data_IF_814006320964
#
_entry.id   IF_814006320964
#
_cell.length_a   1.000
_cell.length_b   1.000
_cell.length_c   1.000
_cell.angle_alpha   90.00
_cell.angle_beta   90.00
_cell.angle_gamma   90.00
#
_symmetry.space_group_name_H-M   'P 1'
#
loop_
_entity.id
_entity.type
_entity.pdbx_description
1 polymer ?
#
# COMPACT_ATOMS: atom_id res chain seq x y z
N UNK A 1 -67.31 -1.94 49.57
CA UNK A 1 -66.23 -2.61 49.24
C UNK A 1 -65.75 -2.97 47.50
N UNK A 2 -65.07 -1.73 47.21
CA UNK A 2 -64.41 -2.14 45.76
C UNK A 2 -63.19 -2.01 45.61
N UNK A 3 -63.11 -3.77 44.97
CA UNK A 3 -61.48 -3.84 44.86
C UNK A 3 -60.86 -3.43 44.15
N UNK A 4 -59.75 -2.40 44.12
CA UNK A 4 -59.37 -1.91 42.88
C UNK A 4 -57.68 -2.72 42.11
N UNK A 5 -58.35 -3.82 40.95
CA UNK A 5 -56.84 -4.33 40.48
C UNK A 5 -55.87 -3.30 39.93
N UNK A 6 -54.83 -3.64 40.40
CA UNK A 6 -53.88 -2.63 40.00
C UNK A 6 -53.29 -3.70 38.53
N UNK A 7 -53.37 -3.20 37.83
CA UNK A 7 -52.94 -3.80 36.36
C UNK A 7 -51.21 -3.51 36.27
N UNK A 8 -49.86 -4.21 36.47
CA UNK A 8 -48.57 -3.69 36.63
C UNK A 8 -48.40 -4.12 34.84
N UNK A 9 -48.18 -3.01 33.68
CA UNK A 9 -47.45 -3.34 32.99
C UNK A 9 -46.02 -3.21 32.71
N UNK A 10 -45.91 -4.70 32.88
CA UNK A 10 -44.16 -4.82 32.59
C UNK A 10 -43.60 -4.20 30.89
N UNK A 11 -42.59 -3.60 31.00
CA UNK A 11 -42.36 -3.24 29.91
C UNK A 11 -41.13 -3.74 29.72
N UNK A 12 -40.86 -5.09 28.76
CA UNK A 12 -39.37 -5.85 28.72
C UNK A 12 -39.12 -4.78 27.17
N UNK A 13 -38.21 -3.90 27.94
CA UNK A 13 -37.05 -3.65 27.06
C UNK A 13 -36.19 -4.35 26.15
N UNK A 14 -37.01 -4.49 24.83
CA UNK A 14 -36.57 -5.42 23.68
C UNK A 14 -34.87 -4.29 23.47
N UNK A 15 -34.12 -4.97 23.94
CA UNK A 15 -32.84 -4.67 23.53
C UNK A 15 -32.47 -4.75 21.63
N UNK A 16 -33.39 -4.51 21.06
CA UNK A 16 -32.23 -4.55 19.71
C UNK A 16 -30.62 -4.74 19.39
N UNK A 17 -30.29 -5.74 19.76
CA UNK A 17 -28.63 -5.46 19.50
C UNK A 17 -29.33 -5.65 17.86
N UNK A 18 -28.54 -4.79 17.37
CA UNK A 18 -28.24 -4.31 16.00
C UNK A 18 -26.61 -5.10 15.68
N UNK A 19 -27.13 -6.64 15.54
CA UNK A 19 -25.78 -7.10 15.00
C UNK A 19 -24.89 -6.47 13.47
N UNK A 20 -24.40 -5.67 13.72
CA UNK A 20 -23.43 -4.79 12.30
C UNK A 20 -23.19 -6.30 11.50
N UNK A 21 -23.69 -6.13 10.90
CA UNK A 21 -23.14 -7.38 9.64
C UNK A 21 -21.70 -7.41 9.60
N UNK A 22 -21.05 -8.44 9.78
CA UNK A 22 -19.49 -8.32 9.66
C UNK A 22 -19.37 -7.56 8.38
N UNK A 23 -18.81 -6.44 8.46
CA UNK A 23 -18.68 -5.67 7.07
C UNK A 23 -18.32 -6.52 6.11
N UNK A 24 -18.90 -7.11 5.64
CA UNK A 24 -18.56 -7.45 3.64
C UNK A 24 -17.34 -6.45 3.62
N UNK A 25 -16.08 -7.10 3.78
CA UNK A 25 -15.35 -5.95 2.87
C UNK A 25 -15.57 -5.75 1.61
N UNK A 26 -16.50 -4.34 1.15
CA UNK A 26 -16.48 -3.94 0.44
C UNK A 26 -15.81 -3.91 -1.17
N UNK A 27 -15.88 -5.00 -1.98
CA UNK A 27 -14.80 -4.88 -2.83
C UNK A 27 -14.18 -3.52 -3.52
N UNK A 28 -13.38 -3.50 -3.64
CA UNK A 28 -13.51 -2.07 -4.53
C UNK A 28 -13.62 -2.18 -5.47
N UNK A 29 -14.54 -0.85 -6.27
CA UNK A 29 -14.85 -0.93 -7.47
C UNK A 29 -13.27 -1.32 -8.81
N UNK A 30 -13.92 -2.09 -9.58
CA UNK A 30 -12.57 -2.27 -10.40
C UNK A 30 -12.07 -0.86 -11.02
N UNK A 31 -10.64 -0.74 -11.43
CA UNK A 31 -9.83 0.66 -11.22
C UNK A 31 -9.48 0.26 -13.01
N UNK A 32 -9.47 -0.71 -13.63
CA UNK A 32 -9.02 -0.97 -14.79
C UNK A 32 -9.17 -2.38 -15.71
N UNK A 33 -8.39 -2.32 -16.59
CA UNK A 33 -8.83 -3.58 -17.66
C UNK A 33 -7.74 -3.80 -18.61
N UNK A 34 -6.29 -3.52 -17.40
CA UNK A 34 -5.37 -4.19 -17.98
C UNK A 34 -5.20 -5.93 -18.18
N UNK A 35 -4.54 -6.19 -19.55
CA UNK A 35 -4.22 -7.66 -19.38
C UNK A 35 -3.04 -7.82 -19.07
N UNK A 36 -2.30 -9.32 -18.82
CA UNK A 36 -1.01 -9.43 -18.62
C UNK A 36 -0.28 -9.82 -19.92
N UNK A 37 0.58 -8.89 -19.88
CA UNK A 37 2.28 -9.00 -20.51
C UNK A 37 1.88 -10.24 -21.45
N UNK A 38 2.06 -10.89 -22.73
CA UNK A 38 2.44 -11.67 -23.21
C UNK A 38 4.07 -11.75 -23.10
N UNK A 39 4.65 -11.49 -22.79
CA UNK A 39 5.64 -11.60 -22.92
C UNK A 39 6.32 -12.10 -21.19
N UNK A 40 5.30 -12.51 -20.65
CA UNK A 40 5.82 -12.76 -18.98
C UNK A 40 4.97 -14.41 -19.00
N UNK A 41 6.36 -15.23 -18.89
CA UNK A 41 6.52 -17.00 -18.96
C UNK A 41 4.91 -17.45 -18.64
N UNK A 42 4.44 -18.14 -18.87
CA UNK A 42 3.63 -19.05 -18.37
C UNK A 42 4.09 -20.35 -17.12
N UNK A 43 3.24 -20.68 -16.44
CA UNK A 43 3.97 -21.40 -15.63
C UNK A 43 4.16 -22.64 -15.73
N UNK A 44 5.53 -23.30 -15.20
CA UNK A 44 6.27 -24.88 -15.74
C UNK A 44 5.89 -25.24 -14.18
N UNK A 45 5.08 -26.26 -14.12
CA UNK A 45 4.79 -27.05 -12.77
C UNK A 45 6.15 -27.75 -12.62
N UNK A 46 6.86 -27.58 -11.22
CA UNK A 46 7.97 -28.42 -10.90
C UNK A 46 7.58 -29.45 -9.96
N UNK A 47 8.91 -30.33 -9.39
CA UNK A 47 8.54 -31.62 -8.45
C UNK A 47 8.14 -30.99 -6.98
N UNK A 48 7.45 -30.93 -6.42
CA UNK A 48 6.80 -30.73 -4.91
C UNK A 48 6.24 -31.76 -4.62
N UNK A 49 7.51 -32.25 -3.06
CA UNK A 49 6.88 -33.41 -2.49
C UNK A 49 5.36 -32.68 -1.62
N UNK A 50 3.99 -33.35 -2.49
CA UNK A 50 3.00 -33.49 -1.40
C UNK A 50 2.40 -34.43 -1.11
N UNK A 51 3.14 -34.71 -0.23
CA UNK A 51 2.75 -35.73 1.40
C UNK A 51 2.41 -35.01 2.32
N UNK A 52 1.22 -35.55 2.82
CA UNK A 52 -0.02 -35.05 3.95
C UNK A 52 0.78 -34.63 4.70
N UNK A 53 1.66 -34.57 4.94
CA UNK A 53 2.14 -33.99 6.61
C UNK A 53 2.99 -31.93 5.92
N UNK A 54 3.46 -32.15 4.45
CA UNK A 54 3.48 -31.13 4.04
C UNK A 54 2.88 -29.78 3.99
N UNK A 55 3.12 -28.94 4.75
CA UNK A 55 2.23 -27.62 4.59
C UNK A 55 2.91 -26.50 4.11
N UNK A 56 2.17 -25.77 3.53
CA UNK A 56 2.09 -24.36 2.74
C UNK A 56 1.33 -23.34 3.92
N UNK A 57 1.91 -22.17 4.17
CA UNK A 57 1.58 -21.44 5.43
C UNK A 57 1.75 -19.91 4.97
N UNK A 58 0.63 -19.27 4.17
CA UNK A 58 0.10 -17.67 4.06
C UNK A 58 0.20 -17.05 5.12
N UNK A 59 0.75 -16.11 6.26
CA UNK A 59 0.71 -14.87 7.07
C UNK A 59 0.70 -14.02 6.64
N UNK A 60 -0.12 -13.14 6.35
CA UNK A 60 -0.16 -11.54 6.26
C UNK A 60 -1.40 -10.96 6.04
N UNK A 61 -1.52 -10.09 5.11
CA UNK A 61 -2.42 -9.22 5.20
C UNK A 61 -3.55 -9.21 4.19
N UNK A 62 -4.63 -9.13 5.31
CA UNK A 62 -6.15 -9.54 4.58
C UNK A 62 -6.39 -8.83 3.19
N UNK A 63 -5.75 -7.77 2.92
CA UNK A 63 -5.97 -7.25 1.81
C UNK A 63 -5.48 -7.76 0.38
N UNK A 64 -5.07 -8.94 0.80
CA UNK A 64 -4.29 -9.54 -0.49
C UNK A 64 -5.27 -10.62 -0.79
N UNK A 65 -5.86 -11.05 0.43
CA UNK A 65 -6.78 -12.52 0.45
C UNK A 65 -7.36 -12.65 -1.23
N UNK A 66 -8.31 -12.22 -1.95
CA UNK A 66 -8.43 -12.56 -3.34
C UNK A 66 -7.65 -12.92 -3.92
N UNK A 67 -6.26 -12.37 -4.37
CA UNK A 67 -5.54 -12.95 -5.52
C UNK A 67 -4.57 -13.98 -4.53
N UNK A 68 -4.43 -14.06 -3.37
CA UNK A 68 -4.14 -15.17 -2.70
C UNK A 68 -4.97 -16.49 -2.74
N UNK A 69 -5.86 -16.45 -2.33
CA UNK A 69 -7.31 -17.05 -3.16
C UNK A 69 -6.57 -18.03 -4.16
N UNK A 70 -7.57 -16.79 -5.22
CA UNK A 70 -6.81 -16.96 -6.69
C UNK A 70 -5.37 -17.79 -6.70
N UNK A 71 -4.41 -17.54 -6.39
CA UNK A 71 -3.60 -18.88 -6.51
C UNK A 71 -3.46 -19.86 -5.94
N UNK A 72 -3.78 -19.71 -4.64
CA UNK A 72 -3.97 -21.05 -3.77
C UNK A 72 -4.77 -22.27 -4.63
N UNK A 73 -5.92 -21.61 -5.48
CA UNK A 73 -6.87 -22.65 -6.63
C UNK A 73 -6.17 -23.14 -7.31
N UNK A 74 -5.64 -22.28 -8.30
CA UNK A 74 -4.19 -22.45 -9.09
C UNK A 74 -3.14 -23.61 -8.60
N UNK A 75 -2.56 -23.07 -7.27
CA UNK A 75 -1.63 -24.27 -6.99
C UNK A 75 -2.19 -25.55 -6.33
N UNK A 76 -3.44 -25.70 -5.30
CA UNK A 76 -4.14 -26.58 -5.11
C UNK A 76 -4.31 -27.78 -6.09
N UNK A 77 -4.73 -27.51 -7.23
CA UNK A 77 -5.33 -28.19 -8.36
C UNK A 77 -3.74 -29.01 -9.02
N UNK A 78 -2.95 -28.67 -9.01
CA UNK A 78 -1.47 -29.37 -8.97
C UNK A 78 -0.98 -29.79 -8.17
N UNK A 79 -0.89 -29.60 -7.08
CA UNK A 79 -0.95 -30.37 -5.61
C UNK A 79 -1.64 -30.78 -4.81
N UNK A 80 -2.69 -31.49 -4.88
CA UNK A 80 -3.68 -31.73 -4.64
C UNK A 80 -3.25 -32.22 -2.61
N UNK A 81 -2.37 -32.99 -2.66
CA UNK A 81 -1.62 -33.73 -1.41
C UNK A 81 -1.44 -32.01 0.13
N UNK A 82 -0.63 -31.63 -0.66
CA UNK A 82 0.13 -30.58 0.17
C UNK A 82 -1.52 -29.82 0.74
N UNK A 83 -1.01 -29.21 1.75
CA UNK A 83 -1.84 -28.83 2.89
C UNK A 83 -1.58 -27.19 3.13
N UNK A 84 -2.23 -26.50 2.50
CA UNK A 84 -2.18 -25.36 2.23
C UNK A 84 -2.75 -24.22 3.40
N UNK A 85 -2.73 -23.53 4.18
CA UNK A 85 -3.25 -22.66 4.87
C UNK A 85 -3.13 -21.02 4.45
N UNK A 86 -3.96 -20.47 5.00
CA UNK A 86 -4.08 -18.86 5.03
C UNK A 86 -4.97 -18.03 6.18
N UNK A 87 -3.78 -17.47 6.83
CA UNK A 87 -4.10 -16.60 7.82
C UNK A 87 -3.99 -15.03 7.62
N UNK A 88 -4.59 -14.24 6.89
CA UNK A 88 -4.16 -13.01 5.96
C UNK A 88 -5.44 -11.97 7.28
N UNK A 89 -4.91 -10.95 8.00
CA UNK A 89 -5.37 -10.88 8.70
C UNK A 89 -5.04 -8.80 8.77
N UNK A 90 -3.67 -8.63 8.87
CA UNK A 90 -3.18 -7.46 8.57
C UNK A 90 -1.95 -7.54 8.07
N UNK A 91 -1.42 -6.42 7.20
CA UNK A 91 0.13 -6.87 6.66
C UNK A 91 1.28 -6.77 8.11
N UNK A 92 0.75 -5.92 9.38
CA UNK A 92 1.71 -6.46 10.46
C UNK A 92 1.38 -7.93 10.74
N UNK A 93 1.20 -8.98 10.63
CA UNK A 93 1.16 -10.34 10.85
C UNK A 93 2.40 -10.76 10.25
N UNK A 94 2.31 -10.34 8.62
CA UNK A 94 3.49 -11.43 8.56
C UNK A 94 5.10 -11.39 8.80
N UNK A 95 5.71 -10.46 9.52
CA UNK A 95 6.54 -10.35 9.67
C UNK A 95 6.89 -11.52 11.27
N UNK A 96 5.69 -11.19 12.13
CA UNK A 96 5.50 -12.06 12.86
C UNK A 96 5.46 -13.52 12.30
N UNK A 97 4.82 -13.70 11.28
CA UNK A 97 4.53 -15.29 11.22
C UNK A 97 5.91 -15.88 10.80
N UNK A 98 6.41 -14.97 9.71
CA UNK A 98 8.19 -15.58 9.28
C UNK A 98 8.44 -15.88 10.65
N UNK A 99 8.62 -14.99 11.65
CA UNK A 99 9.54 -15.12 12.82
C UNK A 99 9.40 -16.01 13.55
N UNK A 100 7.83 -16.72 13.57
CA UNK A 100 7.94 -17.54 14.86
C UNK A 100 7.71 -19.03 13.72
N UNK A 101 8.19 -18.77 12.44
CA UNK A 101 7.93 -20.21 11.51
C UNK A 101 6.25 -20.71 11.45
N UNK A 102 5.43 -19.67 11.76
CA UNK A 102 4.21 -19.85 11.12
C UNK A 102 3.81 -19.53 9.99
N UNK A 103 4.29 -18.91 9.15
CA UNK A 103 4.13 -18.72 7.98
C UNK A 103 5.13 -18.82 7.30
N UNK A 104 5.33 -19.92 5.87
CA UNK A 104 6.38 -19.98 4.76
C UNK A 104 6.28 -18.63 3.85
N UNK A 105 5.43 -18.19 3.98
CA UNK A 105 5.14 -16.80 2.99
C UNK A 105 4.36 -15.46 3.58
N UNK A 106 4.73 -14.55 3.84
CA UNK A 106 4.20 -13.28 3.99
C UNK A 106 3.16 -12.87 3.51
N UNK A 107 2.29 -12.76 2.76
CA UNK A 107 1.95 -11.70 1.92
C UNK A 107 1.32 -10.06 2.89
N UNK A 108 1.83 -9.17 2.35
CA UNK A 108 1.71 -8.02 2.78
C UNK A 108 1.52 -7.21 1.29
N UNK A 109 0.64 -5.80 2.18
CA UNK A 109 0.72 -4.20 1.25
C UNK A 109 1.36 -3.38 1.39
N UNK A 110 2.80 -3.92 2.22
CA UNK A 110 3.57 -2.67 2.06
C UNK A 110 4.58 -3.19 2.14
N UNK A 111 5.92 -2.29 2.65
CA UNK A 111 7.35 -2.35 2.80
C UNK A 111 7.16 -2.88 4.20
N UNK A 112 7.96 -4.02 4.80
CA UNK A 112 8.02 -4.12 6.23
C UNK A 112 8.53 -2.92 6.73
N UNK A 113 7.74 -2.45 7.79
CA UNK A 113 9.19 -1.47 8.73
C UNK A 113 10.30 -1.60 9.25
N UNK A 114 10.87 -0.63 9.45
CA UNK A 114 12.04 -0.96 10.45
C UNK A 114 12.63 -2.30 11.59
N UNK A 115 11.34 -1.98 12.20
CA UNK A 115 11.40 -2.64 13.47
C UNK A 115 10.80 -4.20 13.17
N UNK A 116 9.92 -4.30 11.95
CA UNK A 116 9.77 -5.63 11.59
C UNK A 116 11.09 -6.54 11.02
N UNK A 117 11.90 -5.76 10.23
CA UNK A 117 12.72 -6.14 9.37
C UNK A 117 13.48 -6.47 10.82
N UNK A 118 13.91 -5.58 11.69
CA UNK A 118 15.37 -5.76 12.32
C UNK A 118 14.37 -6.86 13.63
N UNK A 119 13.09 -7.15 13.99
CA UNK A 119 13.04 -8.94 14.53
C UNK A 119 13.10 -10.09 13.48
N UNK A 120 13.32 -9.91 12.22
CA UNK A 120 13.62 -10.94 11.69
C UNK A 120 14.96 -10.86 11.93
N UNK A 121 15.75 -10.17 11.32
CA UNK A 121 16.92 -10.23 11.75
C UNK A 121 17.97 -10.59 12.99
N UNK A 122 17.64 -9.78 14.05
CA UNK A 122 17.72 -10.41 15.55
C UNK A 122 17.85 -11.99 15.34
N UNK A 123 16.62 -12.73 14.75
CA UNK A 123 16.21 -14.36 14.97
C UNK A 123 17.37 -15.06 13.67
N UNK A 124 17.52 -14.33 12.50
CA UNK A 124 18.24 -15.55 11.27
C UNK A 124 19.51 -14.87 11.07
N UNK A 125 19.51 -13.68 11.31
CA UNK A 125 21.36 -13.20 10.84
C UNK A 125 20.89 -12.04 9.41
N UNK A 126 19.85 -12.37 8.98
CA UNK A 126 20.12 -11.88 7.33
C UNK A 126 18.54 -10.77 7.54
N UNK A 127 18.55 -10.06 6.45
CA UNK A 127 16.97 -10.03 5.90
C UNK A 127 15.96 -10.26 5.58
N UNK A 128 14.81 -10.46 5.37
CA UNK A 128 13.72 -11.18 5.14
C UNK A 128 13.64 -10.69 3.83
N UNK A 129 13.40 -11.51 2.45
CA UNK A 129 13.39 -11.67 0.51
C UNK A 129 12.30 -11.07 0.34
N UNK A 130 11.89 -9.42 0.09
CA UNK A 130 10.61 -9.16 -0.73
C UNK A 130 10.90 -9.39 -2.09
N UNK A 131 9.53 -10.18 -2.03
CA UNK A 131 9.23 -10.55 -3.55
C UNK A 131 8.11 -9.79 -4.10
N UNK A 132 7.63 -8.80 -5.16
CA UNK A 132 7.12 -7.97 -5.69
C UNK A 132 6.01 -9.23 -6.27
N UNK A 133 4.84 -8.93 -5.80
CA UNK A 133 3.90 -9.32 -6.46
C UNK A 133 3.23 -9.33 -7.36
N UNK A 134 2.44 -7.81 -7.15
CA UNK A 134 1.58 -7.16 -8.02
C UNK A 134 2.14 -5.54 -7.61
N UNK A 135 1.46 -4.66 -8.54
CA UNK A 135 1.59 -3.49 -8.54
C UNK A 135 0.32 -2.80 -7.56
N UNK A 136 0.20 -1.77 -6.88
CA UNK A 136 -1.09 -1.36 -6.11
C UNK A 136 -1.84 -0.43 -6.72
N UNK A 137 -3.37 -0.23 -6.07
CA UNK A 137 -3.95 0.48 -6.83
C UNK A 137 -3.70 2.20 -7.34
N UNK A 138 -4.67 2.23 -8.29
CA UNK A 138 -4.41 3.83 -7.79
C UNK A 138 -4.85 4.51 -7.05
N UNK A 139 -6.96 4.25 -6.53
CA UNK A 139 -6.84 5.34 -5.74
C UNK A 139 -7.50 4.59 -4.85
N UNK A 140 -7.55 2.74 -4.93
CA UNK A 140 -8.79 1.97 -4.45
C UNK A 140 -8.34 2.31 -2.64
N UNK A 141 -9.03 2.27 -1.49
CA UNK A 141 -8.58 2.44 -0.26
C UNK A 141 -8.28 0.63 -0.07
N UNK A 142 -7.35 0.89 1.15
CA UNK A 142 -7.23 -0.79 1.67
C UNK A 142 -6.78 -1.82 0.41
N UNK A 143 -5.88 -1.00 -0.65
CA UNK A 143 -5.26 -2.01 -1.93
C UNK A 143 -3.82 -1.27 -2.10
N UNK A 144 -3.49 -0.94 -1.01
CA UNK A 144 -2.08 -0.35 -1.23
C UNK A 144 -2.27 0.71 -2.29
N UNK A 145 -3.13 1.72 -1.79
CA UNK A 145 -3.18 2.85 -3.22
C UNK A 145 -2.05 3.76 -3.13
N UNK A 146 -1.87 4.57 -4.74
CA UNK A 146 -0.46 5.71 -5.08
C UNK A 146 -1.15 6.55 -3.84
N UNK A 147 0.30 7.24 -3.43
CA UNK A 147 -0.02 8.27 -2.66
C UNK A 147 -0.01 9.25 -3.79
N UNK A 148 -0.41 10.87 -3.62
CA UNK A 148 -1.11 11.90 -4.39
C UNK A 148 -0.62 12.68 -3.28
N UNK A 149 -0.13 14.03 -4.12
CA UNK A 149 -0.05 15.64 -3.48
C UNK A 149 -1.29 16.12 -4.02
N UNK A 150 -1.50 16.48 -2.60
CA UNK A 150 -3.21 17.59 -2.79
C UNK A 150 -2.67 18.99 -2.68
N UNK A 151 -2.53 20.22 -3.45
CA UNK A 151 -2.91 21.16 -2.55
C UNK A 151 -3.89 21.91 -2.95
N UNK A 152 -3.98 23.43 -2.34
CA UNK A 152 -4.66 24.25 -2.91
C UNK A 152 -5.37 23.97 -4.25
N UNK A 153 -6.29 24.18 -4.53
CA UNK A 153 -7.30 24.49 -5.88
C UNK A 153 -6.63 25.79 -6.91
N UNK A 154 -6.42 26.23 -5.89
CA UNK A 154 -6.09 28.11 -6.54
C UNK A 154 -4.76 27.90 -6.71
N UNK A 155 -3.86 27.07 -6.06
CA UNK A 155 -2.43 26.93 -6.57
C UNK A 155 -2.31 27.03 -8.12
N UNK A 156 -1.12 27.86 -8.27
CA UNK A 156 -0.86 27.90 -9.60
C UNK A 156 0.16 27.20 -10.40
N UNK A 157 0.47 25.83 -9.67
CA UNK A 157 1.41 25.15 -9.45
C UNK A 157 0.59 23.64 -9.95
N UNK A 158 1.17 22.85 -10.60
CA UNK A 158 0.45 21.72 -11.25
C UNK A 158 1.40 20.73 -11.28
N UNK A 159 2.59 20.53 -10.98
CA UNK A 159 3.65 19.83 -10.94
C UNK A 159 5.03 20.18 -10.03
N UNK A 160 5.23 19.09 -9.50
CA UNK A 160 6.09 19.49 -8.62
C UNK A 160 7.43 18.16 -8.79
N UNK A 161 8.60 18.26 -8.46
CA UNK A 161 9.29 17.01 -8.57
C UNK A 161 10.27 16.43 -7.18
N UNK A 162 10.43 15.83 -6.80
CA UNK A 162 10.74 14.51 -5.75
C UNK A 162 11.65 15.58 -5.03
N UNK A 163 12.77 16.23 -5.67
CA UNK A 163 13.85 17.16 -5.37
C UNK A 163 13.03 18.15 -4.41
N UNK A 164 11.79 18.64 -5.24
CA UNK A 164 11.29 20.10 -4.69
C UNK A 164 10.20 19.62 -3.35
N UNK A 165 9.69 17.97 -3.57
CA UNK A 165 9.20 17.66 -2.51
C UNK A 165 10.04 17.44 -1.38
N UNK A 166 10.98 16.96 -1.38
CA UNK A 166 12.06 16.91 -0.34
C UNK A 166 12.24 18.14 0.33
N UNK A 167 12.80 19.14 -0.45
CA UNK A 167 12.97 20.29 -0.50
C UNK A 167 11.81 21.67 0.78
N UNK A 168 10.63 20.62 0.05
CA UNK A 168 9.30 21.41 0.97
C UNK A 168 9.07 21.10 2.26
N UNK A 169 9.67 19.45 2.45
CA UNK A 169 9.21 18.83 3.80
C UNK A 169 9.91 18.18 4.71
N UNK A 170 11.61 18.47 4.33
CA UNK A 170 12.75 17.71 5.17
C UNK A 170 14.12 19.08 4.96
N UNK A 171 14.34 18.80 6.50
CA UNK A 171 15.31 19.90 7.24
C UNK A 171 16.58 19.44 5.92
N UNK A 172 16.79 18.42 6.16
CA UNK A 172 17.77 17.57 5.35
C UNK A 172 18.05 17.61 4.09
N UNK A 173 16.98 17.82 2.98
CA UNK A 173 16.73 18.33 1.78
C UNK A 173 17.92 17.09 0.89
N UNK A 174 18.16 16.14 0.65
CA UNK A 174 19.08 15.15 0.58
C UNK A 174 18.83 14.62 -0.50
N UNK A 175 17.84 14.96 -1.69
CA UNK A 175 17.83 15.08 -3.31
C UNK A 175 18.09 16.44 -3.72
N UNK A 176 18.70 17.04 -3.23
CA UNK A 176 19.59 18.15 -3.47
C UNK A 176 18.69 19.79 -3.88
N UNK A 177 17.47 19.59 -4.09
CA UNK A 177 17.28 20.64 -4.12
C UNK A 177 17.19 22.00 -2.89
N UNK A 178 17.51 23.40 -3.54
CA UNK A 178 17.26 24.33 -2.89
C UNK A 178 16.14 24.45 -1.72
N UNK A 179 16.37 25.80 -0.73
CA UNK A 179 15.35 25.56 0.55
C UNK A 179 14.32 26.11 -0.26
N UNK A 180 12.95 25.66 0.38
CA UNK A 180 11.54 26.06 -0.24
C UNK A 180 10.97 26.86 0.91
N UNK A 181 10.63 27.47 0.57
CA UNK A 181 9.46 28.45 2.07
C UNK A 181 8.36 28.57 1.05
N UNK A 182 8.09 29.36 0.15
CA UNK A 182 7.11 29.90 -0.35
C UNK A 182 6.85 29.35 -1.96
N UNK A 183 5.75 29.45 -2.14
CA UNK A 183 5.13 28.88 -3.58
C UNK A 183 6.14 29.76 -4.94
N UNK A 184 6.42 30.54 -4.61
CA UNK A 184 7.95 31.24 -5.46
C UNK A 184 8.78 30.86 -5.01
N UNK A 185 9.44 29.91 -4.57
CA UNK A 185 10.32 28.83 -5.00
C UNK A 185 10.32 27.56 -5.72
N UNK A 186 9.26 27.64 -5.97
CA UNK A 186 9.10 26.10 -6.93
C UNK A 186 8.20 26.73 -8.08
N UNK A 187 7.82 28.19 -8.20
CA UNK A 187 8.03 28.81 -9.89
C UNK A 187 6.87 29.39 -9.64
N UNK A 188 5.80 29.54 -8.83
CA UNK A 188 4.61 30.52 -8.56
C UNK A 188 5.33 31.49 -9.27
N UNK A 189 4.08 32.54 -9.65
CA UNK A 189 4.79 33.71 -9.84
C UNK A 189 3.25 34.81 -9.39
N UNK A 190 3.25 35.81 -9.78
CA UNK A 190 2.21 37.37 -9.14
C UNK A 190 2.36 37.13 -7.24
N UNK A 191 0.88 37.04 -6.86
CA UNK A 191 0.76 37.40 -5.76
C UNK A 191 1.26 35.98 -5.18
N UNK A 192 0.85 34.55 -5.57
CA UNK A 192 1.77 33.67 -4.93
C UNK A 192 2.95 32.78 -4.76
N UNK A 193 3.87 34.18 -5.34
CA UNK A 193 5.41 34.26 -5.51
C UNK A 193 5.98 34.25 -3.78
N UNK A 194 5.71 34.89 -2.69
CA UNK A 194 5.33 35.19 -1.94
C UNK A 194 5.02 34.47 -0.67
N UNK A 195 3.99 33.84 -1.29
CA UNK A 195 2.72 33.01 -0.39
C UNK A 195 3.63 31.62 0.11
N UNK A 196 3.57 31.66 2.13
CA UNK A 196 4.22 30.57 2.66
C UNK A 196 3.42 29.76 2.04
N UNK A 197 4.26 28.06 2.23
CA UNK A 197 3.84 27.02 1.71
C UNK A 197 3.23 26.12 3.23
N UNK A 198 1.89 26.59 3.52
CA UNK A 198 1.41 25.19 4.76
C UNK A 198 1.35 23.75 4.54
N UNK A 199 2.04 23.34 5.48
CA UNK A 199 2.59 21.79 5.65
C UNK A 199 1.80 20.91 6.06
N UNK A 200 0.94 19.69 5.34
CA UNK A 200 0.32 19.04 6.32
C UNK A 200 0.95 17.83 6.43
N UNK A 201 0.69 16.85 7.48
CA UNK A 201 0.80 15.95 7.51
C UNK A 201 0.56 14.57 8.41
N UNK A 202 0.99 13.30 8.06
CA UNK A 202 0.28 12.10 9.28
C UNK A 202 0.97 11.92 10.54
N UNK A 203 1.33 12.20 11.67
CA UNK A 203 1.78 11.20 12.85
C UNK A 203 3.09 10.08 11.85
N UNK A 204 4.32 10.83 12.03
CA UNK A 204 5.41 9.73 11.68
C UNK A 204 5.28 8.27 12.55
N UNK A 205 3.99 7.58 12.29
CA UNK A 205 4.21 5.95 12.62
C UNK A 205 3.46 5.03 11.77
N UNK A 206 2.34 6.16 10.87
CA UNK A 206 1.93 5.58 10.00
C UNK A 206 2.41 4.96 8.57
N UNK A 207 2.27 4.06 8.01
CA UNK A 207 2.54 3.11 6.67
C UNK A 207 2.75 4.09 5.66
N UNK A 208 1.83 5.01 5.28
CA UNK A 208 1.65 6.33 4.03
C UNK A 208 2.42 7.22 4.50
N UNK A 209 3.33 7.63 5.59
CA UNK A 209 4.08 8.93 6.19
C UNK A 209 5.31 8.36 6.11
N UNK A 210 5.57 6.72 6.26
CA UNK A 210 7.11 6.13 6.07
C UNK A 210 7.20 6.02 4.84
N UNK A 211 6.07 5.58 3.89
CA UNK A 211 6.47 5.70 2.20
C UNK A 211 6.70 7.13 2.14
N UNK A 212 5.73 8.15 1.92
CA UNK A 212 6.31 9.53 1.50
C UNK A 212 7.55 9.82 2.47
N UNK A 213 7.93 9.64 3.29
CA UNK A 213 9.23 9.91 3.62
C UNK A 213 10.39 9.28 3.56
N UNK A 214 10.49 8.42 2.71
CA UNK A 214 11.45 6.92 1.98
C UNK A 214 11.54 7.58 0.63
N UNK A 215 10.24 7.90 -0.57
CA UNK A 215 10.40 8.22 -1.28
C UNK A 215 10.27 9.45 -1.59
N UNK A 216 9.91 10.27 -1.04
CA UNK A 216 9.59 11.94 -1.52
C UNK A 216 11.23 12.72 -0.64
N UNK A 217 11.55 12.28 0.38
CA UNK A 217 12.81 12.65 1.04
C UNK A 217 13.86 11.29 1.51
N UNK A 218 13.88 10.49 0.49
CA UNK A 218 15.19 9.52 1.04
C UNK A 218 15.18 9.29 2.34
N UNK A 219 14.33 9.04 3.43
CA UNK A 219 14.27 8.87 4.92
C UNK A 219 14.75 10.24 5.48
N UNK A 220 14.87 11.55 4.80
CA UNK A 220 14.95 12.63 5.42
C UNK A 220 14.32 13.13 7.06
N UNK A 221 15.20 13.71 7.56
CA UNK A 221 14.33 14.71 8.84
C UNK A 221 12.89 15.76 8.46
N UNK A 222 11.72 15.51 8.90
CA UNK A 222 10.70 16.78 8.53
C UNK A 222 10.81 17.86 9.20
N UNK A 223 10.51 19.22 8.22
CA UNK A 223 10.89 19.94 8.83
C UNK A 223 9.68 20.15 10.42
N UNK A 224 10.17 21.65 10.85
CA UNK A 224 9.47 21.77 12.37
C UNK A 224 7.90 22.07 12.15
N UNK A 225 7.58 23.06 11.34
CA UNK A 225 6.55 23.67 11.12
C UNK A 225 5.32 22.77 10.07
N UNK A 226 5.23 21.45 10.54
CA UNK A 226 4.43 20.67 9.52
C UNK A 226 3.35 20.33 10.59
N UNK A 227 2.13 20.52 10.43
CA UNK A 227 1.22 20.61 11.12
C UNK A 227 0.69 18.63 10.67
N UNK A 228 0.63 18.01 11.89
CA UNK A 228 0.50 16.78 11.88
C UNK A 228 -0.72 16.96 12.01
N UNK A 229 -1.85 16.42 11.35
CA UNK A 229 -3.35 16.38 11.43
C UNK A 229 -3.54 15.04 12.29
N UNK A 230 -4.68 15.11 12.98
CA UNK A 230 -5.13 13.91 13.91
C UNK A 230 -6.76 13.87 12.97
N UNK A 231 -7.19 12.66 13.33
CA UNK A 231 -8.19 12.25 12.56
C UNK A 231 -8.97 10.73 13.75
N UNK A 232 -10.24 9.95 13.51
CA UNK A 232 -10.19 8.89 13.65
C UNK A 232 -9.60 7.64 13.01
N UNK A 233 -8.67 8.14 12.70
CA UNK A 233 -8.09 6.83 11.42
C UNK A 233 -7.33 8.35 10.53
N UNK A 234 -6.46 7.34 9.69
CA UNK A 234 -5.66 8.16 8.23
C UNK A 234 -6.44 8.49 7.50
N UNK A 235 -7.55 7.93 7.45
CA UNK A 235 -7.83 8.56 5.61
C UNK A 235 -8.94 9.62 6.41
N UNK A 236 -9.47 9.60 8.04
CA UNK A 236 -10.10 10.62 7.66
C UNK A 236 -8.89 11.93 8.23
N UNK A 237 -7.89 11.86 8.88
CA UNK A 237 -7.16 13.05 8.92
C UNK A 237 -6.38 13.46 7.62
N UNK A 238 -6.30 12.54 6.39
CA UNK A 238 -6.22 13.55 5.57
C UNK A 238 -7.26 14.15 4.83
N UNK A 239 -8.67 13.50 4.99
CA UNK A 239 -9.77 14.96 4.67
C UNK A 239 -9.81 15.72 5.86
N UNK A 240 -9.46 15.94 6.87
CA UNK A 240 -9.23 16.88 7.81
C UNK A 240 -8.25 18.39 7.18
N UNK A 241 -6.74 17.47 6.78
CA UNK A 241 -6.10 18.61 5.87
C UNK A 241 -6.60 19.34 4.74
N UNK A 242 -7.70 18.36 3.94
CA UNK A 242 -8.23 18.63 2.85
C UNK A 242 -9.25 19.69 3.19
N UNK A 243 -9.98 19.97 4.18
CA UNK A 243 -10.88 20.06 4.69
C UNK A 243 -9.93 21.92 4.98
N UNK A 244 -9.32 22.17 5.76
CA UNK A 244 -8.54 22.58 6.66
C UNK A 244 -8.05 23.64 5.61
N UNK A 245 -6.77 23.55 4.28
CA UNK A 245 -6.49 24.13 3.22
C UNK A 245 -7.95 25.14 2.88
N UNK A 246 -8.92 24.88 2.60
CA UNK A 246 -9.97 25.87 2.10
C UNK A 246 -10.24 26.95 3.30
N UNK A 247 -9.37 27.15 4.26
CA UNK A 247 -9.78 28.02 5.00
C UNK A 247 -8.13 28.73 5.11
N UNK A 248 -7.14 28.27 4.80
CA UNK A 248 -5.49 28.27 4.57
C UNK A 248 -5.21 28.17 3.31
N UNK A 249 -5.07 29.50 2.75
CA UNK A 249 -4.94 29.04 1.16
C UNK A 249 -3.24 28.91 1.02
N UNK A 250 -2.71 28.24 0.36
CA UNK A 250 -1.39 27.64 -0.06
C UNK A 250 -1.12 26.22 0.30
N UNK A 251 -2.16 25.28 1.07
CA UNK A 251 -1.74 24.20 1.86
C UNK A 251 -1.32 23.26 0.83
N UNK A 252 -0.46 21.97 1.55
CA UNK A 252 0.04 21.44 0.91
C UNK A 252 0.00 19.94 1.67
N UNK A 253 -0.37 19.03 1.26
CA UNK A 253 -0.53 17.61 1.72
C UNK A 253 -0.19 16.17 1.13
N UNK A 254 0.53 15.12 1.68
CA UNK A 254 0.08 13.79 0.69
C UNK A 254 -0.61 13.41 1.68
N UNK A 255 -1.70 12.40 0.24
CA UNK A 255 -2.81 11.87 0.82
C UNK A 255 -2.97 10.65 -0.11
N UNK A 256 -4.29 10.13 -0.01
CA UNK A 256 -4.91 9.50 -1.29
C UNK A 256 -6.14 9.66 -2.31
N UNK A 257 -6.46 9.21 -3.48
CA UNK A 257 -7.31 10.09 -4.36
C UNK A 257 -8.51 10.33 -3.39
N UNK A 258 -9.11 9.52 -2.63
CA UNK A 258 -10.21 9.11 -1.85
C UNK A 258 -10.31 10.15 -0.95
N UNK A 259 -9.33 11.25 -1.10
CA UNK A 259 -9.11 12.17 0.10
C UNK A 259 -9.32 13.97 -0.34
N UNK A 260 -9.50 13.67 -1.92
CA UNK A 260 -9.77 15.01 -2.78
C UNK A 260 -10.98 14.98 -2.45
N UNK A 261 -11.19 17.23 -2.39
CA UNK A 261 -11.99 17.49 -2.05
C UNK A 261 -12.39 18.46 -3.16
N UNK A 262 -13.61 19.34 -3.56
CA UNK A 262 -13.86 20.54 -4.06
C UNK A 262 -12.44 21.67 -3.83
N UNK A 263 -11.81 21.49 -2.86
CA UNK A 263 -11.02 22.50 -2.41
C UNK A 263 -9.70 22.48 -2.91
N UNK A 264 -9.37 21.07 -3.02
CA UNK A 264 -7.81 20.74 -3.12
C UNK A 264 -7.53 20.24 -4.81
N UNK A 265 -6.95 20.35 -5.50
CA UNK A 265 -6.30 19.78 -6.72
C UNK A 265 -5.17 18.47 -6.36
N UNK A 266 -5.41 17.47 -7.34
CA UNK A 266 -4.11 16.63 -7.66
C UNK A 266 -2.93 17.32 -8.08
N UNK A 267 -1.41 17.18 -7.61
CA UNK A 267 -0.46 17.66 -8.30
C UNK A 267 0.22 16.24 -9.50
N UNK A 268 0.58 16.96 -10.50
CA UNK A 268 1.10 16.09 -11.13
C UNK A 268 2.81 15.83 -10.71
N UNK A 269 3.74 14.58 -10.39
CA UNK A 269 4.45 14.38 -9.99
C UNK A 269 5.95 14.31 -10.94
N UNK A 270 7.45 14.70 -11.19
CA UNK A 270 8.45 14.11 -11.83
C UNK A 270 9.29 13.68 -11.04
N UNK A 271 9.98 12.91 -11.69
CA UNK A 271 10.85 11.98 -10.53
C UNK A 271 12.35 13.27 -10.27
N UNK A 272 12.32 13.91 -11.21
CA UNK A 272 13.54 14.80 -11.12
C UNK A 272 13.51 16.29 -11.63
N UNK A 273 14.22 17.26 -11.31
CA UNK A 273 13.92 18.19 -11.35
C UNK A 273 13.87 18.28 -13.30
N UNK A 274 13.08 19.61 -13.53
CA UNK A 274 13.12 19.18 -15.08
C UNK A 274 12.38 18.52 -15.92
N UNK A 275 11.76 16.84 -15.29
CA UNK A 275 11.61 15.91 -16.00
C UNK A 275 10.23 15.70 -16.32
N UNK A 276 9.75 14.91 -16.25
CA UNK A 276 8.32 14.38 -17.41
C UNK A 276 7.24 14.58 -15.57
N UNK A 277 6.08 15.23 -16.05
CA UNK A 277 5.50 15.22 -15.23
C UNK A 277 4.36 14.17 -15.13
N UNK A 278 3.80 13.71 -14.46
CA UNK A 278 3.13 12.54 -14.06
C UNK A 278 1.78 12.25 -13.49
N UNK A 279 0.93 12.02 -14.21
CA UNK A 279 -0.71 11.56 -13.44
C UNK A 279 -0.32 10.78 -12.47
N UNK A 280 -1.32 10.14 -11.58
CA UNK A 280 -1.94 9.47 -10.74
C UNK A 280 -2.40 8.61 -11.75
N UNK A 281 -2.61 7.76 -12.33
CA UNK A 281 -3.11 7.36 -13.52
C UNK A 281 -2.96 5.96 -13.83
N UNK A 282 -3.88 4.68 -14.04
CA UNK A 282 -3.48 3.75 -14.35
C UNK A 282 -2.07 3.21 -14.95
N UNK A 283 -2.15 4.10 -16.27
CA UNK A 283 -0.96 4.02 -17.15
C UNK A 283 0.21 4.30 -16.69
N UNK A 284 0.47 5.48 -15.60
CA UNK A 284 1.70 5.87 -14.97
C UNK A 284 1.90 4.93 -13.85
N UNK A 285 0.44 4.59 -13.29
CA UNK A 285 1.08 3.63 -11.85
C UNK A 285 1.61 1.95 -12.47
N UNK A 286 1.10 1.46 -13.56
CA UNK A 286 1.38 0.06 -14.06
C UNK A 286 2.81 0.59 -14.50
N UNK A 287 3.38 1.53 -15.27
CA UNK A 287 4.49 1.53 -15.25
C UNK A 287 5.64 2.12 -14.67
N UNK A 288 5.24 2.52 -13.22
CA UNK A 288 6.19 3.17 -12.56
C UNK A 288 6.59 4.53 -12.71
N UNK A 289 5.95 5.42 -13.74
CA UNK A 289 6.75 6.65 -13.86
C UNK A 289 5.89 7.60 -13.17
N UNK A 290 4.87 7.36 -12.14
CA UNK A 290 4.36 7.84 -11.28
C UNK A 290 5.07 7.39 -10.05
N UNK A 291 5.87 8.60 -9.26
CA UNK A 291 6.84 8.51 -8.37
C UNK A 291 6.26 7.65 -7.03
N UNK A 292 5.15 8.10 -6.85
CA UNK A 292 3.97 7.21 -5.63
C UNK A 292 3.61 5.91 -6.02
N UNK A 293 4.07 5.39 -7.62
CA UNK A 293 3.20 3.62 -7.67
C UNK A 293 4.28 2.88 -6.67
N UNK A 294 2.88 2.29 -5.85
CA UNK A 294 3.59 0.44 -5.01
C UNK A 294 3.49 -0.27 -5.38
N UNK A 295 4.49 -1.09 -5.27
CA UNK A 295 4.15 -2.93 -5.08
C UNK A 295 3.60 -3.34 -3.77
N UNK A 296 2.89 -4.12 -3.95
CA UNK A 296 2.81 -5.14 -2.73
C UNK A 296 3.50 -6.68 -2.98
N UNK A 297 3.69 -7.05 -1.56
CA UNK A 297 4.57 -8.26 -1.75
C UNK A 297 4.32 -9.46 -1.16
N UNK A 298 5.29 -10.59 -1.22
CA UNK A 298 5.32 -11.59 -0.63
C UNK A 298 6.76 -11.76 -0.02
N UNK A 299 6.58 -11.86 0.93
CA UNK A 299 8.19 -11.71 1.83
C UNK A 299 8.20 -13.39 2.59
N UNK A 300 9.64 -13.67 2.45
CA UNK A 300 10.13 -15.18 3.17
C UNK A 300 11.28 -15.60 3.41
N UNK A 301 11.60 -16.51 4.12
CA UNK A 301 13.06 -16.39 4.65
C UNK A 301 13.86 -17.61 3.65
N UNK A 302 14.99 -16.52 2.95
CA UNK A 302 15.46 -17.47 2.18
C UNK A 302 16.97 -16.88 3.04
N UNK A 303 17.90 -18.05 3.47
CA UNK A 303 18.91 -17.57 3.90
C UNK A 303 20.21 -17.57 2.55
N UNK A 304 20.97 -16.30 3.02
CA UNK A 304 22.06 -16.32 1.86
C UNK A 304 22.62 -17.08 1.27
N UNK A 305 22.68 -17.32 0.04
CA UNK A 305 23.15 -18.83 -0.27
C UNK A 305 22.89 -20.22 -0.36
N UNK A 306 21.63 -20.25 0.00
CA UNK A 306 20.55 -21.39 0.31
C UNK A 306 19.11 -21.06 -0.67
N UNK A 307 18.82 -22.34 -1.33
CA UNK A 307 17.62 -22.48 -2.32
C UNK A 307 16.44 -22.12 -1.43
N UNK A 308 15.53 -21.80 -1.73
CA UNK A 308 14.21 -21.60 -1.18
C UNK A 308 14.03 -23.19 -1.03
N UNK A 309 12.71 -23.94 -0.36
CA UNK A 309 12.07 -25.32 0.06
C UNK A 309 11.72 -24.91 -1.20
N UNK A 310 11.13 -26.12 -1.82
CA UNK A 310 10.71 -26.46 -2.67
C UNK A 310 9.26 -25.90 -3.21
N UNK A 311 8.37 -26.43 -2.09
CA UNK A 311 7.45 -25.85 -2.06
C UNK A 311 6.71 -24.14 -2.04
N UNK A 312 7.75 -23.31 -1.13
CA UNK A 312 8.16 -22.23 -1.71
C UNK A 312 8.02 -21.48 -3.05
N UNK A 313 9.31 -22.03 -3.23
CA UNK A 313 9.85 -21.72 -4.73
C UNK A 313 8.72 -21.83 -5.75
N UNK A 314 8.29 -22.94 -5.51
CA UNK A 314 6.70 -23.20 -6.81
C UNK A 314 5.96 -22.33 -7.14
N UNK A 315 5.52 -22.32 -5.50
CA UNK A 315 4.20 -21.17 -5.38
C UNK A 315 4.49 -19.96 -5.59
N UNK A 316 6.09 -19.31 -5.77
CA UNK A 316 6.32 -18.18 -6.16
C UNK A 316 6.38 -17.91 -7.27
N UNK A 317 6.92 -18.83 -8.03
CA UNK A 317 6.97 -19.20 -9.28
C UNK A 317 5.70 -19.14 -10.49
N UNK A 318 4.33 -19.61 -9.40
CA UNK A 318 3.42 -19.31 -9.82
C UNK A 318 2.33 -17.89 -9.93
N UNK A 319 3.14 -17.59 -8.84
CA UNK A 319 2.74 -16.08 -8.70
C UNK A 319 2.79 -15.20 -9.59
N UNK A 320 4.23 -15.41 -9.87
CA UNK A 320 5.22 -14.59 -10.47
C UNK A 320 4.63 -14.78 -12.67
N UNK A 321 4.20 -16.46 -12.38
CA UNK A 321 3.98 -16.53 -13.83
C UNK A 321 2.48 -15.63 -14.54
N UNK A 322 2.11 -16.17 -16.03
CA UNK A 322 1.13 -15.45 -16.89
C UNK A 322 0.12 -16.06 -15.67
N UNK A 323 -0.15 -16.97 -15.48
CA UNK A 323 -1.36 -17.34 -14.66
C UNK A 323 -1.62 -17.08 -13.34
N UNK A 324 -0.35 -16.64 -12.90
CA UNK A 324 -0.93 -15.60 -11.03
C UNK A 324 -0.61 -14.81 -11.72
N UNK A 325 -0.22 -14.06 -12.34
CA UNK A 325 -0.93 -12.38 -12.60
C UNK A 325 -2.05 -12.08 -13.81
N UNK A 326 -2.34 -13.91 -13.93
CA UNK A 326 -3.48 -13.30 -14.69
C UNK A 326 -4.67 -13.31 -13.96
N UNK A 327 -4.58 -13.62 -12.30
CA UNK A 327 -5.19 -13.51 -10.79
C UNK A 327 -5.40 -12.58 -10.77
N UNK A 328 -4.51 -11.59 -11.09
CA UNK A 328 -4.00 -10.16 -10.34
C UNK A 328 -4.75 -9.68 -11.07
N UNK A 329 -4.98 -9.67 -13.02
CA UNK A 329 -5.14 -8.94 -13.63
C UNK A 329 -6.82 -9.03 -13.79
N UNK A 330 -7.59 -10.25 -13.28
CA UNK A 330 -9.12 -10.49 -13.11
C UNK A 330 -9.79 -9.95 -11.83
N UNK A 331 -8.81 -9.64 -11.00
CA UNK A 331 -9.18 -8.73 -9.69
C UNK A 331 -9.67 -7.44 -9.81
N UNK A 332 -8.67 -6.66 -10.91
CA UNK A 332 -8.83 -5.28 -11.68
C UNK A 332 -8.44 -3.96 -10.39
N UNK A 333 -8.36 -4.49 -9.84
CA UNK A 333 -8.01 -3.32 -8.23
C UNK A 333 -6.22 -3.17 -8.63
N UNK A 334 -5.82 -4.25 -8.17
CA UNK A 334 -4.59 -4.61 -8.29
C UNK A 334 -3.81 -4.34 -9.62
N UNK A 335 -2.60 -4.12 -9.94
CA UNK A 335 -2.20 -4.32 -11.16
C UNK A 335 -0.99 -5.26 -11.50
N UNK A 336 -1.13 -5.86 -12.52
CA UNK A 336 -0.16 -7.54 -12.62
C UNK A 336 0.76 -6.26 -13.16
N UNK A 337 2.25 -7.27 -12.51
CA UNK A 337 3.60 -6.71 -13.12
C UNK A 337 4.09 -6.72 -14.59
N UNK A 338 5.13 -6.01 -14.66
CA UNK A 338 5.89 -5.66 -15.64
C UNK A 338 6.48 -7.10 -15.86
N UNK A 339 7.08 -7.15 -17.50
CA UNK A 339 7.43 -8.43 -17.65
C UNK A 339 9.12 -7.83 -16.88
N UNK A 340 9.83 -7.06 -16.90
CA UNK A 340 10.96 -6.60 -16.35
C UNK A 340 11.49 -7.25 -15.17
N UNK A 341 9.85 -6.44 -14.45
CA UNK A 341 9.80 -6.42 -13.26
C UNK A 341 9.77 -8.35 -12.54
N UNK A 342 8.58 -8.98 -12.97
CA UNK A 342 8.99 -10.24 -13.07
C UNK A 342 10.15 -11.16 -13.12
N UNK A 343 10.99 -10.83 -14.33
CA UNK A 343 12.37 -11.21 -14.36
C UNK A 343 13.51 -11.38 -13.37
N UNK A 344 12.89 -9.94 -12.80
CA UNK A 344 14.11 -9.11 -11.92
C UNK A 344 13.53 -10.63 -10.35
N UNK A 345 12.14 -10.72 -10.19
CA UNK A 345 11.91 -11.32 -9.05
C UNK A 345 12.14 -13.09 -9.32
N UNK A 346 11.79 -13.18 -10.18
CA UNK A 346 12.06 -14.66 -10.84
C UNK A 346 13.96 -15.14 -10.25
N UNK A 347 14.72 -14.17 -10.58
CA UNK A 347 16.28 -14.31 -10.22
C UNK A 347 15.86 -14.57 -9.18
N UNK A 348 15.43 -13.85 -8.20
CA UNK A 348 15.78 -13.69 -6.40
C UNK A 348 15.07 -15.03 -6.12
N UNK A 349 14.44 -16.05 -6.51
CA UNK A 349 13.95 -17.31 -6.19
C UNK A 349 15.56 -18.08 -6.55
N UNK A 350 15.91 -18.22 -7.33
CA UNK A 350 17.55 -19.21 -7.50
C UNK A 350 18.78 -18.79 -6.05
#
# INVERSE_FOLDING_TARGET
>A
MKARIAIAASLTAFSVICAMPASALKYAEPEHNLKVDPAIPSWQPGEVKSEPEEELNLVGADIMDEISLGWVKIYRKQYPRLSLTMDLRASGAGAPGLVSGKGDLAPVGREMFPAEEKSFVDKYGYKPTPIRVATGSVGSLGKTASSVILADKDTPIDCLSLPQLDAIYSKTRKLGYKEVKTWGDVGAKGDWASRPIHLYGLKPVNGIEQYFKVVAMDGGEYKDNIQFVKGKGFTHAFTVAAEDMATHPGGLTYALMANVTPNVKVLKLAPKEGGTCYEPNVENVYSHNYPFSRYVYIYVNKAPGKPLPPKVKEFLKLVLSKEGQQVVADERVFIPLQPEVVKEELRKLE
#
